data_IF_769163852346
#
_entry.id   IF_769163852346
#
_cell.length_a   1.000
_cell.length_b   1.000
_cell.length_c   1.000
_cell.angle_alpha   90.00
_cell.angle_beta   90.00
_cell.angle_gamma   90.00
#
_symmetry.space_group_name_H-M   'P 1'
#
loop_
_entity.id
_entity.type
_entity.pdbx_description
1 polymer ?
#
# COMPACT_ATOMS: atom_id res chain seq x y z
N UNK A 1 -8.87 12.09 -50.03
CA UNK A 1 -9.95 11.27 -49.06
C UNK A 1 -9.36 10.45 -48.12
N UNK A 2 -8.90 10.91 -46.78
CA UNK A 2 -9.27 10.92 -45.39
C UNK A 2 -8.90 9.87 -44.47
N UNK A 3 -7.47 10.46 -44.35
CA UNK A 3 -6.84 9.49 -43.19
C UNK A 3 -6.72 10.08 -41.99
N UNK A 4 -7.69 9.87 -41.03
CA UNK A 4 -8.45 10.61 -39.69
C UNK A 4 -9.01 9.10 -38.89
N UNK A 5 -7.55 8.21 -38.55
CA UNK A 5 -7.97 7.14 -37.80
C UNK A 5 -6.44 6.95 -36.86
N UNK A 6 -5.88 7.79 -36.81
CA UNK A 6 -4.58 7.02 -36.00
C UNK A 6 -4.36 7.80 -34.68
N UNK A 7 -4.54 8.69 -34.23
CA UNK A 7 -4.71 9.73 -33.67
C UNK A 7 -4.38 9.13 -31.83
N UNK A 8 -5.83 8.18 -32.04
CA UNK A 8 -5.85 8.04 -30.63
C UNK A 8 -5.40 6.77 -29.53
N UNK A 9 -4.07 5.95 -30.20
CA UNK A 9 -3.19 5.44 -29.46
C UNK A 9 -2.28 6.27 -28.52
N UNK A 10 -2.28 7.46 -28.54
CA UNK A 10 -1.13 8.29 -28.08
C UNK A 10 -0.90 8.51 -26.27
N UNK A 11 -1.76 8.33 -25.18
CA UNK A 11 -2.02 8.51 -24.51
C UNK A 11 -2.30 7.41 -23.37
N UNK A 12 -2.48 6.47 -23.73
CA UNK A 12 -2.39 5.39 -22.47
C UNK A 12 -1.05 5.60 -21.53
N UNK A 13 -2.17 6.00 -20.32
CA UNK A 13 -0.69 6.00 -19.13
C UNK A 13 0.02 4.71 -19.06
N UNK A 14 1.38 5.05 -19.37
CA UNK A 14 2.32 3.78 -18.85
C UNK A 14 2.24 2.86 -17.78
N UNK A 15 1.37 1.91 -17.58
CA UNK A 15 0.83 0.97 -16.00
C UNK A 15 2.29 0.13 -15.97
N UNK A 16 3.32 0.79 -14.63
CA UNK A 16 4.26 -0.01 -14.50
C UNK A 16 3.89 -0.74 -13.18
N UNK A 17 4.64 -1.48 -12.94
CA UNK A 17 4.35 -2.22 -11.45
C UNK A 17 5.97 -1.88 -11.08
N UNK A 18 6.37 -1.26 -9.56
CA UNK A 18 7.56 -1.56 -8.97
C UNK A 18 7.38 -2.51 -8.15
N UNK A 19 8.92 -3.48 -8.32
CA UNK A 19 8.94 -4.47 -7.75
C UNK A 19 10.05 -4.49 -6.59
N UNK A 20 9.70 -4.60 -5.06
CA UNK A 20 11.43 -3.91 -4.56
C UNK A 20 11.56 -5.37 -3.85
N UNK A 21 12.89 -5.36 -3.57
CA UNK A 21 13.81 -6.80 -3.34
C UNK A 21 13.67 -6.38 -1.93
N UNK A 22 12.87 -7.00 -1.26
CA UNK A 22 12.63 -7.26 0.45
C UNK A 22 14.21 -7.34 1.05
N UNK A 23 15.06 -7.74 0.39
CA UNK A 23 16.05 -8.87 1.24
C UNK A 23 17.96 -7.37 0.52
N UNK A 24 17.13 -6.59 0.41
CA UNK A 24 18.45 -5.22 -0.41
C UNK A 24 18.70 -4.14 1.05
N UNK A 25 19.93 -4.02 1.54
CA UNK A 25 20.20 -3.39 2.50
C UNK A 25 19.58 -2.03 2.71
N UNK A 26 19.52 -1.59 1.86
CA UNK A 26 18.33 -0.06 1.99
C UNK A 26 17.01 -0.16 2.26
N UNK A 27 16.41 -0.99 2.01
CA UNK A 27 15.28 -1.87 2.38
C UNK A 27 15.40 -2.54 3.97
N UNK A 28 15.97 -2.85 4.44
CA UNK A 28 16.20 -3.34 5.62
C UNK A 28 16.44 -2.10 6.81
N UNK A 29 17.50 -1.08 5.70
CA UNK A 29 17.58 -0.01 6.93
C UNK A 29 16.57 0.94 6.72
N UNK A 30 15.61 0.71 5.99
CA UNK A 30 13.97 2.12 5.93
C UNK A 30 12.98 0.86 7.28
N UNK A 31 12.83 -0.29 7.17
CA UNK A 31 12.00 -1.43 8.10
C UNK A 31 12.69 -1.06 9.60
N UNK A 32 14.00 -1.03 9.29
CA UNK A 32 14.48 -0.27 10.78
C UNK A 32 14.31 0.80 11.55
N UNK A 33 13.95 1.93 10.49
CA UNK A 33 13.82 3.32 10.67
C UNK A 33 12.47 3.47 11.34
N UNK A 34 11.33 2.40 10.34
CA UNK A 34 9.94 2.48 10.45
C UNK A 34 10.44 1.56 12.00
N UNK A 35 10.80 0.86 12.05
CA UNK A 35 10.02 -0.09 13.12
C UNK A 35 10.54 0.80 14.59
N UNK A 36 11.54 1.74 14.47
CA UNK A 36 12.26 2.25 15.37
C UNK A 36 11.14 3.57 15.95
N UNK A 37 10.65 4.18 15.09
CA UNK A 37 9.73 5.20 15.15
C UNK A 37 7.86 4.68 15.20
N UNK A 38 7.93 3.97 14.75
CA UNK A 38 6.30 3.49 14.49
C UNK A 38 5.83 2.31 15.00
N UNK A 39 7.04 1.75 15.22
CA UNK A 39 6.84 -0.05 15.89
C UNK A 39 5.96 -0.51 16.71
N UNK A 40 5.07 0.32 17.44
CA UNK A 40 4.32 -0.01 18.92
C UNK A 40 3.31 0.50 18.25
N UNK A 41 2.90 1.26 17.55
CA UNK A 41 1.76 1.70 16.83
C UNK A 41 1.15 0.54 16.03
N UNK A 42 2.34 0.48 15.17
CA UNK A 42 1.67 -0.48 13.92
C UNK A 42 1.26 -1.73 14.54
N UNK A 43 2.43 -2.27 15.62
CA UNK A 43 2.11 -3.79 15.98
C UNK A 43 0.54 -3.66 17.35
N UNK A 44 0.05 -2.21 17.45
CA UNK A 44 -1.48 -2.38 18.15
C UNK A 44 -2.03 -2.15 17.15
N UNK A 45 -2.19 -1.59 15.63
CA UNK A 45 -3.12 -1.38 15.02
C UNK A 45 -3.29 -2.87 14.23
N UNK A 46 -1.68 -3.60 13.80
CA UNK A 46 -1.82 -5.14 13.62
C UNK A 46 -2.90 -6.12 14.59
N UNK A 47 -3.04 -5.98 15.98
CA UNK A 47 -3.21 -6.39 16.73
C UNK A 47 -4.86 -6.18 16.72
N UNK A 48 -5.42 -5.24 16.31
CA UNK A 48 -6.59 -4.65 16.12
C UNK A 48 -7.20 -5.49 15.07
N UNK A 49 -6.77 -5.31 13.85
CA UNK A 49 -7.00 -6.19 12.88
C UNK A 49 -7.10 -7.57 12.78
N UNK A 50 -5.63 -7.96 13.19
CA UNK A 50 -5.73 -9.72 13.42
C UNK A 50 -7.48 -9.96 14.64
N UNK A 51 -7.08 -9.03 15.50
CA UNK A 51 -8.97 -9.98 16.06
C UNK A 51 -9.85 -9.34 15.26
N UNK A 52 -10.21 -8.41 14.79
CA UNK A 52 -11.21 -8.04 13.78
C UNK A 52 -11.86 -9.35 12.53
N UNK A 53 -10.34 -9.78 12.00
CA UNK A 53 -10.35 -11.14 11.07
C UNK A 53 -10.61 -11.84 11.91
N UNK A 54 -10.15 -12.73 13.16
CA UNK A 54 -10.49 -13.75 13.74
C UNK A 54 -12.04 -13.84 13.85
N UNK A 55 -12.29 -12.41 14.74
CA UNK A 55 -14.15 -12.31 14.88
C UNK A 55 -14.92 -12.77 13.27
N UNK A 56 -14.16 -12.42 12.47
CA UNK A 56 -14.92 -12.15 10.69
C UNK A 56 -14.97 -13.51 10.96
N UNK A 57 -13.66 -14.36 10.40
CA UNK A 57 -13.47 -15.86 10.14
C UNK A 57 -14.26 -16.08 11.11
N UNK A 58 -14.69 -16.61 12.21
CA UNK A 58 -15.65 -17.12 13.03
C UNK A 58 -17.20 -16.96 13.00
N UNK A 59 -17.40 -15.92 12.73
CA UNK A 59 -18.62 -15.65 12.10
C UNK A 59 -19.02 -16.61 10.75
N UNK A 60 -18.13 -16.00 9.88
CA UNK A 60 -18.31 -16.66 8.52
C UNK A 60 -18.49 -18.29 8.06
N UNK A 61 -17.36 -18.93 9.28
CA UNK A 61 -17.18 -20.39 9.60
C UNK A 61 -18.99 -20.56 10.04
N UNK A 62 -19.30 -20.26 11.13
CA UNK A 62 -20.61 -20.42 11.90
C UNK A 62 -21.58 -20.60 10.92
N UNK A 63 -21.28 -19.62 9.46
CA UNK A 63 -22.67 -18.83 8.24
C UNK A 63 -22.60 -19.91 7.10
N UNK A 64 -20.81 -20.76 7.36
CA UNK A 64 -20.67 -21.55 5.90
C UNK A 64 -21.67 -22.46 5.23
N UNK A 65 -22.53 -22.98 6.17
CA UNK A 65 -23.36 -24.10 5.88
C UNK A 65 -24.85 -24.14 5.25
N UNK A 66 -25.05 -22.18 5.71
CA UNK A 66 -26.29 -21.96 5.09
C UNK A 66 -26.06 -20.70 3.92
N UNK A 67 -27.05 -21.29 2.80
CA UNK A 67 -27.57 -20.63 2.33
C UNK A 67 -27.81 -18.71 2.08
N UNK A 68 -27.50 -18.00 1.47
CA UNK A 68 -27.69 -16.41 1.44
C UNK A 68 -29.19 -16.07 2.04
N UNK A 69 -30.42 -16.96 1.27
CA UNK A 69 -31.77 -16.73 1.96
C UNK A 69 -31.74 -17.59 2.84
N UNK A 70 -31.05 -18.07 3.32
CA UNK A 70 -31.59 -18.73 4.92
C UNK A 70 -31.06 -18.15 6.25
N UNK A 71 -30.36 -16.95 6.09
CA UNK A 71 -29.95 -16.75 6.54
C UNK A 71 -30.71 -15.34 7.57
N UNK A 72 -30.56 -15.44 8.84
CA UNK A 72 -31.36 -14.54 9.46
C UNK A 72 -30.87 -12.91 9.23
N UNK A 73 -31.96 -11.63 9.73
CA UNK A 73 -31.49 -10.40 9.36
C UNK A 73 -30.43 -10.16 10.59
N UNK A 74 -30.56 -10.96 11.28
CA UNK A 74 -29.47 -10.96 12.90
C UNK A 74 -27.76 -11.23 11.86
N UNK A 75 -28.48 -11.94 11.19
CA UNK A 75 -26.79 -13.03 11.26
C UNK A 75 -26.24 -12.15 9.45
N UNK A 76 -26.84 -11.77 9.12
CA UNK A 76 -26.57 -10.68 8.10
C UNK A 76 -26.23 -9.33 7.70
N UNK A 77 -26.69 -8.89 9.32
CA UNK A 77 -26.24 -7.82 9.88
C UNK A 77 -25.07 -7.99 10.61
N UNK A 78 -24.69 -9.12 11.55
CA UNK A 78 -23.18 -9.47 12.15
C UNK A 78 -22.35 -9.53 11.45
N UNK A 79 -22.68 -10.24 9.70
CA UNK A 79 -21.60 -10.58 8.58
C UNK A 79 -21.25 -8.62 8.15
N UNK A 80 -22.05 -8.23 7.95
CA UNK A 80 -22.01 -6.94 7.43
C UNK A 80 -20.84 -5.49 8.44
N UNK A 81 -21.06 -6.00 9.85
CA UNK A 81 -20.65 -5.29 10.60
C UNK A 81 -19.25 -5.61 10.98
N UNK A 82 -19.04 -7.09 10.91
CA UNK A 82 -18.18 -7.29 10.62
C UNK A 82 -17.03 -7.68 9.84
N UNK A 83 -17.40 -7.38 8.52
CA UNK A 83 -16.59 -7.22 7.21
C UNK A 83 -16.22 -5.34 7.47
N UNK A 84 -17.37 -4.50 7.31
CA UNK A 84 -17.38 -3.06 7.97
C UNK A 84 -16.02 -2.94 8.20
N UNK A 85 -15.97 -3.66 10.07
CA UNK A 85 -14.95 -3.46 10.75
C UNK A 85 -13.27 -3.25 10.29
N UNK A 86 -13.37 -4.58 9.55
CA UNK A 86 -12.44 -5.93 8.90
C UNK A 86 -11.69 -4.23 7.94
N UNK A 87 -12.66 -3.76 6.97
CA UNK A 87 -12.45 -3.09 6.12
C UNK A 87 -12.04 -1.61 6.25
N UNK A 88 -12.77 -1.01 7.62
CA UNK A 88 -12.09 0.10 8.30
C UNK A 88 -11.02 0.03 9.20
N UNK A 89 -10.25 -0.23 9.67
CA UNK A 89 -9.35 -0.84 10.08
C UNK A 89 -7.88 -1.18 9.32
N UNK A 90 -8.64 -1.72 8.12
CA UNK A 90 -6.92 -2.02 7.08
C UNK A 90 -7.02 -1.13 6.02
N UNK A 91 -8.50 -0.05 6.02
CA UNK A 91 -8.00 1.82 5.48
C UNK A 91 -7.04 2.47 6.30
N UNK A 92 -6.87 2.29 7.81
CA UNK A 92 -6.65 2.73 8.56
C UNK A 92 -5.46 2.84 8.53
N UNK A 93 -5.01 1.52 8.57
CA UNK A 93 -3.54 0.98 8.11
C UNK A 93 -2.74 1.04 6.96
N UNK A 94 -3.49 0.90 6.22
CA UNK A 94 -3.10 1.64 4.61
C UNK A 94 -2.72 3.01 4.73
N UNK A 95 -3.80 3.71 5.10
CA UNK A 95 -3.68 5.20 5.28
C UNK A 95 -2.41 5.80 5.98
N UNK A 96 -2.15 4.74 7.38
CA UNK A 96 -0.80 5.48 8.18
C UNK A 96 0.29 4.67 7.47
N UNK A 97 0.24 3.53 7.06
CA UNK A 97 1.78 3.14 6.09
C UNK A 97 1.54 4.11 4.91
N UNK A 98 0.46 4.56 4.00
CA UNK A 98 1.06 5.38 3.40
C UNK A 98 1.73 6.85 3.56
N UNK A 99 0.89 7.62 4.99
CA UNK A 99 1.70 9.11 5.07
C UNK A 99 3.50 8.35 5.64
N UNK A 100 3.66 7.45 6.48
CA UNK A 100 4.47 6.85 6.77
C UNK A 100 5.76 6.79 5.20
N UNK A 101 5.02 5.92 4.41
CA UNK A 101 6.18 6.28 3.24
C UNK A 101 6.28 7.76 2.41
N UNK A 102 5.27 8.39 2.70
CA UNK A 102 5.76 9.48 2.34
C UNK A 102 6.72 10.46 2.91
N UNK A 103 6.22 10.42 3.82
CA UNK A 103 7.70 11.03 4.79
C UNK A 103 8.84 10.61 5.08
N UNK A 104 9.62 9.41 4.86
CA UNK A 104 10.36 8.72 4.38
C UNK A 104 11.52 8.92 3.04
N UNK A 105 12.44 9.72 3.62
CA UNK A 105 13.12 10.26 2.28
C UNK A 105 13.84 9.02 2.03
N UNK A 106 14.38 8.13 2.38
CA UNK A 106 14.56 6.27 1.70
C UNK A 106 13.71 6.10 0.78
N UNK A 107 12.16 5.93 1.38
CA UNK A 107 11.57 5.05 0.31
C UNK A 107 11.39 5.98 -0.99
N UNK A 108 11.40 7.48 -0.65
CA UNK A 108 11.60 8.01 -1.83
C UNK A 108 12.70 7.93 -3.14
N UNK A 109 13.53 7.86 -2.37
CA UNK A 109 14.80 7.66 -2.63
C UNK A 109 15.06 5.95 -3.99
N UNK A 110 14.51 5.12 -3.41
CA UNK A 110 14.36 3.76 -3.89
C UNK A 110 13.61 3.42 -4.63
N UNK A 111 12.51 3.92 -4.71
CA UNK A 111 11.56 4.35 -5.86
C UNK A 111 12.36 5.03 -6.52
N UNK A 112 12.82 6.21 -6.84
CA UNK A 112 12.93 6.70 -7.74
C UNK A 112 14.02 6.37 -8.45
N UNK A 113 15.18 5.47 -7.79
CA UNK A 113 16.81 4.84 -8.13
C UNK A 113 15.54 4.01 -9.32
N UNK A 114 14.91 2.77 -8.87
CA UNK A 114 14.45 1.56 -9.95
C UNK A 114 13.47 2.59 -10.86
N UNK A 115 12.80 4.37 -10.98
CA UNK A 115 12.97 4.71 -12.24
C UNK A 115 13.98 5.28 -13.24
N UNK A 116 14.69 5.61 -12.59
CA UNK A 116 16.38 6.03 -13.00
C UNK A 116 16.68 5.18 -13.80
N UNK A 117 16.77 3.58 -13.30
CA UNK A 117 17.15 2.56 -13.94
C UNK A 117 16.90 2.18 -15.05
N UNK A 118 15.24 2.68 -15.00
CA UNK A 118 14.73 2.24 -15.67
C UNK A 118 14.42 3.60 -17.20
N UNK A 119 14.87 4.90 -17.16
CA UNK A 119 14.81 5.56 -17.96
C UNK A 119 13.63 6.46 -17.65
N UNK A 120 13.12 6.42 -16.74
CA UNK A 120 11.53 6.76 -16.43
C UNK A 120 11.62 8.21 -15.57
N UNK A 121 12.62 8.40 -14.98
CA UNK A 121 12.88 9.64 -13.78
C UNK A 121 13.55 10.62 -14.51
N UNK A 122 12.89 12.02 -14.77
CA UNK A 122 12.79 13.04 -16.07
C UNK A 122 12.87 14.32 -15.17
N UNK A 123 13.18 15.44 -15.87
CA UNK A 123 12.84 16.57 -15.51
C UNK A 123 12.83 16.73 -13.51
N UNK A 124 11.84 17.52 -13.59
CA UNK A 124 11.62 17.81 -11.75
C UNK A 124 11.83 17.00 -10.59
N UNK A 125 11.64 15.92 -11.11
CA UNK A 125 11.69 14.37 -10.74
C UNK A 125 13.12 14.21 -10.61
N UNK A 126 14.25 14.45 -11.62
CA UNK A 126 15.47 13.85 -11.40
C UNK A 126 16.49 15.05 -10.94
N UNK A 127 15.84 16.28 -10.69
CA UNK A 127 16.26 17.21 -10.22
C UNK A 127 16.43 17.25 -8.57
N UNK A 128 15.36 16.65 -8.38
CA UNK A 128 14.54 16.09 -6.66
C UNK A 128 14.98 15.23 -6.05
N UNK A 129 15.15 13.99 -7.26
CA UNK A 129 16.25 12.90 -6.45
C UNK A 129 17.70 13.52 -6.53
N UNK A 130 18.39 13.81 -7.03
CA UNK A 130 19.82 14.37 -6.99
C UNK A 130 19.98 15.15 -5.98
N UNK A 131 19.08 16.03 -5.69
CA UNK A 131 19.14 16.94 -4.21
C UNK A 131 19.07 15.91 -3.04
N UNK A 132 17.89 14.93 -3.23
CA UNK A 132 17.63 14.59 -2.09
C UNK A 132 18.98 13.55 -1.68
N UNK A 133 19.59 12.89 -2.97
CA UNK A 133 20.90 12.06 -2.80
C UNK A 133 22.29 12.84 -1.91
N UNK A 134 22.43 14.09 -2.27
CA UNK A 134 23.45 14.79 -1.66
C UNK A 134 22.90 15.47 -0.19
N UNK A 135 21.81 15.53 0.03
CA UNK A 135 21.03 15.79 1.54
C UNK A 135 21.50 14.48 2.35
N UNK A 136 21.57 12.92 1.32
CA UNK A 136 21.74 11.81 2.35
C UNK A 136 23.30 11.59 2.76
N UNK A 137 24.32 12.04 1.45
CA UNK A 137 25.68 11.47 1.45
C UNK A 137 26.39 12.82 3.20
N UNK A 138 25.48 13.75 2.45
CA UNK A 138 26.02 14.60 3.92
C UNK A 138 26.00 14.62 5.31
N UNK A 139 25.12 13.54 5.57
CA UNK A 139 25.04 13.21 6.66
C UNK A 139 25.89 12.19 7.19
#
# INVERSE_FOLDING_TARGET
MGGGGMQFYGQMPDNFNVVINGNHPLVAEILGEVEKSYGDRLKTMNKKLDAALSEQNAIEEKLKDKKPDQLTDEEKKSREESSAKVDKLRGERTARLTEIGKENKLVKQVIDLALLSNGMLKGENLTNFIRRSIELIEK
#
